data_IF_723225066094
#
_entry.id   IF_723225066094
#
_cell.length_a   1.000
_cell.length_b   1.000
_cell.length_c   1.000
_cell.angle_alpha   90.00
_cell.angle_beta   90.00
_cell.angle_gamma   90.00
#
_symmetry.space_group_name_H-M   'P 1'
#
loop_
_entity.id
_entity.type
_entity.pdbx_description
1 polymer ?
#
# COMPACT_ATOMS: atom_id res chain seq x y z
N UNK A 1 2.79 8.32 -21.23
CA UNK A 1 3.47 8.85 -20.04
C UNK A 1 2.42 8.00 -18.59
N UNK A 2 1.18 8.99 -18.70
CA UNK A 2 0.54 8.97 -17.40
C UNK A 2 -0.23 7.51 -18.01
N UNK A 3 -1.19 7.11 -18.64
CA UNK A 3 -1.39 5.46 -18.99
C UNK A 3 -0.88 4.83 -18.55
N UNK A 4 0.80 4.82 -18.52
CA UNK A 4 1.43 3.59 -18.43
C UNK A 4 1.66 3.49 -16.30
N UNK A 5 1.73 4.75 -16.00
CA UNK A 5 1.66 5.09 -14.06
C UNK A 5 -0.07 4.26 -13.85
N UNK A 6 -1.10 4.78 -14.24
CA UNK A 6 -2.68 4.71 -13.63
C UNK A 6 -3.04 2.79 -13.60
N UNK A 7 -2.04 2.81 -15.17
CA UNK A 7 -2.02 1.17 -15.67
C UNK A 7 -1.27 0.19 -14.60
N UNK A 8 -0.17 0.22 -14.34
CA UNK A 8 0.76 -0.29 -13.34
C UNK A 8 -0.16 -0.45 -12.18
N UNK A 9 -0.43 1.38 -11.38
CA UNK A 9 -0.97 1.09 -10.09
C UNK A 9 -2.15 0.60 -10.10
N UNK A 10 -3.09 0.04 -11.06
CA UNK A 10 -4.57 -0.45 -11.13
C UNK A 10 -3.82 -1.67 -11.18
N UNK A 11 -3.15 -2.37 -12.20
CA UNK A 11 -2.59 -3.51 -12.04
C UNK A 11 -1.63 -3.76 -10.59
N UNK A 12 -1.46 -3.18 -9.52
CA UNK A 12 -0.97 -3.60 -8.33
C UNK A 12 -1.73 -3.98 -7.70
N UNK A 13 -2.96 -3.12 -7.73
CA UNK A 13 -3.81 -3.61 -6.28
C UNK A 13 -4.37 -4.46 -6.63
N UNK A 14 -4.87 -4.39 -8.09
CA UNK A 14 -6.00 -6.10 -9.00
C UNK A 14 -5.34 -7.04 -8.63
N UNK A 15 -3.78 -7.27 -8.75
CA UNK A 15 -2.83 -8.46 -8.66
C UNK A 15 -2.74 -8.52 -6.69
N UNK A 16 -2.67 -7.56 -6.20
CA UNK A 16 -2.40 -8.03 -4.58
C UNK A 16 -4.10 -8.63 -4.45
N UNK A 17 -5.15 -8.07 -4.55
CA UNK A 17 -6.47 -8.05 -3.91
C UNK A 17 -6.90 -9.69 -4.95
N UNK A 18 -6.67 -10.24 -5.89
CA UNK A 18 -6.49 -11.69 -6.67
C UNK A 18 -5.60 -12.43 -6.18
N UNK A 19 -4.64 -12.27 -5.80
CA UNK A 19 -3.49 -12.89 -4.96
C UNK A 19 -4.14 -13.30 -3.88
N UNK A 20 -4.40 -12.44 -2.70
CA UNK A 20 -4.72 -12.49 -1.48
C UNK A 20 -6.75 -13.11 -1.26
N UNK A 21 -7.12 -13.14 -2.59
CA UNK A 21 -8.58 -13.88 -2.46
C UNK A 21 -8.07 -15.43 -2.71
N UNK A 22 -7.26 -15.44 -3.33
CA UNK A 22 -6.79 -17.17 -2.97
C UNK A 22 -6.89 -17.66 -1.60
N UNK A 23 -6.51 -16.78 -0.87
CA UNK A 23 -6.59 -17.51 0.59
C UNK A 23 -7.25 -16.90 1.33
N UNK A 24 -8.41 -16.28 1.05
CA UNK A 24 -9.55 -15.54 2.01
C UNK A 24 -10.38 -15.81 0.88
N UNK A 25 -11.49 -16.50 1.69
CA UNK A 25 -12.94 -16.91 0.62
C UNK A 25 -13.64 -15.62 1.03
N UNK A 26 -14.27 -15.55 0.47
CA UNK A 26 -15.42 -13.67 0.07
C UNK A 26 -16.20 -13.22 -0.49
N UNK A 27 -15.17 -13.71 -1.95
CA UNK A 27 -15.43 -13.28 -3.38
C UNK A 27 -15.99 -11.48 -3.69
N UNK A 28 -15.52 -10.55 -2.44
CA UNK A 28 -15.18 -9.47 -2.87
C UNK A 28 -13.89 -9.16 -2.65
N UNK A 29 -13.01 -8.77 -4.34
CA UNK A 29 -11.53 -8.31 -3.69
C UNK A 29 -11.35 -7.28 -2.53
N UNK A 30 -10.36 -7.51 -2.06
CA UNK A 30 -10.05 -6.51 -1.19
C UNK A 30 -8.79 -6.08 -1.12
N UNK A 31 -7.77 -5.19 -1.55
CA UNK A 31 -5.94 -5.31 -1.08
C UNK A 31 -6.04 -5.52 0.08
N UNK A 32 -4.61 -6.07 0.11
CA UNK A 32 -3.78 -6.26 1.59
C UNK A 32 -2.92 -4.59 1.71
N UNK A 33 -1.98 -5.06 2.65
CA UNK A 33 -0.73 -4.28 3.23
C UNK A 33 -0.17 -3.87 1.75
N UNK A 34 0.17 -4.67 1.05
CA UNK A 34 0.89 -3.94 -0.09
C UNK A 34 0.52 -3.00 -0.58
N UNK A 35 -1.13 -2.69 -1.42
CA UNK A 35 -1.34 -1.76 -2.01
C UNK A 35 -1.20 -0.43 -0.89
N UNK A 36 -1.71 -0.57 0.48
CA UNK A 36 -1.62 0.52 1.69
C UNK A 36 -0.33 0.71 1.57
N UNK A 37 0.65 -0.06 1.54
CA UNK A 37 2.27 0.95 1.94
C UNK A 37 2.25 1.24 -0.25
N UNK A 38 1.68 1.05 -1.11
CA UNK A 38 2.58 1.36 -2.39
C UNK A 38 1.24 2.87 -2.11
N UNK A 39 0.28 2.93 -1.84
CA UNK A 39 -0.89 4.54 -1.63
C UNK A 39 -0.07 5.09 -0.75
N UNK A 40 0.64 4.97 0.76
CA UNK A 40 0.98 5.66 1.24
C UNK A 40 2.89 6.42 0.78
N UNK A 41 3.30 5.41 -0.03
CA UNK A 41 4.64 6.17 -0.38
C UNK A 41 4.69 6.86 -2.21
N UNK A 42 3.26 6.71 -2.39
CA UNK A 42 2.99 7.03 -3.76
C UNK A 42 2.76 9.11 -3.18
N UNK A 43 1.80 8.69 -2.47
CA UNK A 43 1.27 10.05 -1.88
C UNK A 43 2.54 10.99 -1.34
N UNK A 44 3.49 10.36 -0.65
CA UNK A 44 4.52 10.71 -0.32
C UNK A 44 5.66 11.75 -1.37
N UNK A 45 5.73 10.80 -2.26
CA UNK A 45 6.28 11.44 -3.76
C UNK A 45 6.03 12.43 -4.43
N UNK A 46 4.25 12.44 -4.41
CA UNK A 46 3.57 13.57 -4.61
C UNK A 46 3.46 14.73 -3.77
N UNK A 47 3.74 14.81 -2.78
CA UNK A 47 3.90 15.72 -1.95
C UNK A 47 5.09 16.06 -1.92
N UNK A 48 6.32 15.42 -2.02
CA UNK A 48 7.29 15.78 -1.89
C UNK A 48 8.07 16.30 -3.15
N UNK A 49 7.02 16.43 -4.09
CA UNK A 49 7.57 16.93 -5.51
C UNK A 49 8.41 15.97 -6.04
N UNK A 50 8.39 15.12 -5.76
CA UNK A 50 9.18 14.08 -6.86
C UNK A 50 10.04 12.70 -5.54
N UNK A 51 10.37 13.91 -4.39
CA UNK A 51 11.59 13.65 -3.75
C UNK A 51 10.72 12.77 -2.65
N UNK A 52 11.59 12.13 -1.45
CA UNK A 52 10.94 10.73 -0.75
C UNK A 52 11.77 11.65 0.51
N UNK A 53 10.91 12.29 1.56
CA UNK A 53 11.84 12.63 2.96
C UNK A 53 11.28 11.12 3.77
N UNK A 54 12.50 10.29 4.24
CA UNK A 54 12.32 9.29 4.77
C UNK A 54 11.72 8.88 5.45
N UNK A 55 11.98 10.28 6.80
CA UNK A 55 11.46 10.16 8.17
C UNK A 55 9.34 10.24 7.61
N UNK A 56 9.31 10.96 6.94
CA UNK A 56 7.67 11.49 6.76
C UNK A 56 7.20 10.43 6.02
N UNK A 57 7.82 9.06 5.06
CA UNK A 57 7.60 8.21 4.73
C UNK A 57 7.03 7.03 5.71
N UNK A 58 8.17 7.38 6.70
CA UNK A 58 7.39 5.88 8.31
C UNK A 58 6.96 6.53 8.59
N UNK A 59 6.49 8.13 8.81
CA UNK A 59 5.11 8.62 9.76
C UNK A 59 3.71 7.85 8.94
N UNK A 60 4.00 8.36 7.20
CA UNK A 60 3.23 7.60 6.84
C UNK A 60 2.57 5.99 6.67
N UNK A 61 3.37 5.18 6.85
CA UNK A 61 3.45 4.38 6.99
C UNK A 61 2.66 3.39 8.33
N UNK A 62 3.29 4.47 9.39
CA UNK A 62 2.66 4.01 10.85
C UNK A 62 1.29 4.47 10.84
N UNK A 63 0.70 5.85 10.22
CA UNK A 63 -0.41 5.96 9.94
C UNK A 63 -1.51 5.18 9.59
N UNK A 64 -1.02 4.47 8.29
CA UNK A 64 -1.47 3.97 7.22
C UNK A 64 -1.64 2.86 8.09
N UNK A 65 -1.12 1.93 8.69
CA UNK A 65 -1.13 0.67 9.80
C UNK A 65 -2.13 1.15 10.81
N UNK A 66 -2.11 1.97 11.81
CA UNK A 66 -3.17 2.17 12.49
C UNK A 66 -4.10 2.67 11.91
N UNK A 67 -4.39 2.81 10.70
CA UNK A 67 -5.84 2.94 9.98
C UNK A 67 -6.59 2.34 9.65
N UNK A 68 -5.73 0.86 9.22
CA UNK A 68 -6.26 0.02 8.76
C UNK A 68 -5.34 -1.13 9.02
N UNK A 69 -5.57 -1.60 10.54
CA UNK A 69 -3.82 -2.88 11.16
C UNK A 69 -4.47 -4.13 10.34
N UNK A 70 -5.72 -4.31 10.16
CA UNK A 70 -6.33 -5.53 9.70
C UNK A 70 -5.95 -6.10 8.23
N UNK A 71 -5.36 -5.45 7.53
CA UNK A 71 -5.14 -5.25 6.06
C UNK A 71 -3.62 -6.46 5.56
N UNK A 72 -3.18 -7.30 6.51
CA UNK A 72 -2.30 -8.28 6.31
C UNK A 72 -0.73 -7.94 6.46
N UNK A 73 -1.00 -7.10 7.09
CA UNK A 73 0.91 -6.75 7.96
C UNK A 73 1.60 -7.98 8.13
N UNK A 74 3.00 -8.37 7.69
CA UNK A 74 3.83 -8.63 8.17
C UNK A 74 4.02 -8.37 9.89
N UNK A 75 4.86 -9.86 10.52
CA UNK A 75 4.84 -9.24 11.90
C UNK A 75 6.42 -8.02 11.88
N UNK A 76 7.10 -7.92 11.11
CA UNK A 76 8.05 -7.07 11.46
C UNK A 76 7.88 -5.49 10.85
N UNK A 77 6.63 -4.95 9.99
CA UNK A 77 6.41 -3.33 10.03
C UNK A 77 6.45 -3.05 11.33
N UNK A 78 4.70 -3.68 12.14
CA UNK A 78 5.00 -3.16 13.27
C UNK A 78 5.24 -2.65 14.48
N UNK A 79 6.47 -3.68 14.49
CA UNK A 79 7.58 -4.26 15.59
C UNK A 79 8.83 -2.71 14.99
N UNK A 80 8.96 -1.75 13.92
CA UNK A 80 9.82 -1.02 14.08
C UNK A 80 9.08 0.73 13.44
N UNK A 81 7.84 0.22 13.25
CA UNK A 81 7.32 1.41 13.39
C UNK A 81 7.59 2.07 14.51
#
# INVERSE_FOLDING_TARGET
>A
MLERFLGCMLSAALGDALGASIHESGGILRYTDDTAMMIALAEEIVEGGGRIDPEKLAWRFVEAYEREPWRGYGPGPPRIF
#
